data_IF_944646330867
#
_entry.id   IF_944646330867
#
_cell.length_a   1.000
_cell.length_b   1.000
_cell.length_c   1.000
_cell.angle_alpha   90.00
_cell.angle_beta   90.00
_cell.angle_gamma   90.00
#
_symmetry.space_group_name_H-M   'P 1'
#
loop_
_entity.id
_entity.type
_entity.pdbx_description
1 polymer ?
#
# COMPACT_ATOMS: atom_id res chain seq x y z
N UNK A 1 5.01 9.33 -15.66
CA UNK A 1 3.43 9.83 -15.08
C UNK A 1 2.65 8.40 -15.01
N UNK A 2 1.91 8.56 -13.52
CA UNK A 2 1.14 7.53 -13.21
C UNK A 2 -0.32 8.32 -13.31
N UNK A 3 -1.65 7.88 -13.88
CA UNK A 3 -2.54 8.87 -13.75
C UNK A 3 -4.25 7.70 -13.39
N UNK A 4 -4.94 8.05 -12.61
CA UNK A 4 -6.05 7.34 -12.66
C UNK A 4 -7.17 7.64 -12.82
N UNK A 5 -8.10 6.79 -13.51
CA UNK A 5 -9.63 6.86 -13.70
C UNK A 5 -10.30 5.90 -12.80
N UNK A 6 -11.45 6.94 -12.77
CA UNK A 6 -12.61 5.73 -12.06
C UNK A 6 -13.70 5.98 -12.64
N UNK A 7 -14.19 4.53 -13.37
CA UNK A 7 -15.63 5.10 -13.76
C UNK A 7 -16.71 3.82 -13.42
N UNK A 8 -18.04 4.74 -13.57
CA UNK A 8 -19.05 4.34 -12.52
C UNK A 8 -19.67 4.53 -13.58
N UNK A 9 -20.21 3.21 -13.92
CA UNK A 9 -21.44 2.65 -15.09
C UNK A 9 -22.66 3.52 -14.57
N UNK A 10 -23.57 4.04 -15.09
CA UNK A 10 -24.96 4.37 -15.20
C UNK A 10 -25.89 2.84 -15.31
N UNK A 11 -26.31 2.92 -14.24
CA UNK A 11 -27.43 1.72 -14.46
C UNK A 11 -28.32 1.87 -15.62
N UNK A 12 -28.58 1.76 -16.35
CA UNK A 12 -29.69 2.09 -17.69
C UNK A 12 -31.03 1.02 -16.60
N UNK A 13 -31.94 2.41 -16.26
CA UNK A 13 -33.27 1.88 -15.90
C UNK A 13 -33.93 1.08 -16.83
N UNK A 14 -34.61 0.28 -16.73
CA UNK A 14 -35.56 -0.14 -17.73
C UNK A 14 -37.13 0.80 -18.43
N UNK A 15 -36.55 1.54 -19.44
CA UNK A 15 -37.21 2.80 -19.61
C UNK A 15 -37.01 3.73 -20.86
N UNK A 16 -35.71 3.53 -21.00
CA UNK A 16 -35.04 4.81 -21.74
C UNK A 16 -34.64 4.01 -23.17
N UNK A 17 -36.24 4.02 -24.21
CA UNK A 17 -35.99 3.47 -25.55
C UNK A 17 -36.43 5.10 -26.13
N UNK A 18 -35.05 5.43 -26.66
CA UNK A 18 -35.07 6.31 -27.73
C UNK A 18 -36.39 6.95 -28.08
N UNK A 19 -36.35 8.63 -27.34
CA UNK A 19 -37.12 9.85 -28.33
C UNK A 19 -35.80 10.41 -29.18
N UNK A 20 -35.51 10.27 -30.51
CA UNK A 20 -34.90 11.11 -31.38
C UNK A 20 -35.38 12.45 -31.30
N UNK A 21 -34.48 13.54 -30.86
CA UNK A 21 -34.59 14.68 -30.85
C UNK A 21 -34.22 15.47 -31.94
N UNK A 22 -34.23 16.30 -32.81
CA UNK A 22 -33.53 16.91 -33.70
C UNK A 22 -32.48 17.74 -33.83
N UNK A 23 -31.37 18.10 -34.67
CA UNK A 23 -30.29 19.10 -34.85
C UNK A 23 -30.74 20.30 -34.52
N UNK A 24 -30.45 21.33 -33.40
CA UNK A 24 -30.36 22.45 -33.17
C UNK A 24 -29.20 23.37 -33.39
N UNK A 25 -28.63 24.48 -34.26
CA UNK A 25 -27.49 24.62 -34.91
C UNK A 25 -26.95 26.34 -33.97
N UNK A 26 -27.87 26.32 -32.95
CA UNK A 26 -27.75 27.19 -32.60
C UNK A 26 -26.89 27.99 -30.50
N UNK A 27 -26.52 26.65 -30.21
CA UNK A 27 -25.81 26.80 -29.06
C UNK A 27 -24.74 26.58 -28.70
N UNK A 28 -22.82 27.32 -29.15
CA UNK A 28 -21.90 26.49 -28.40
C UNK A 28 -21.42 26.53 -27.32
N UNK A 29 -21.54 25.79 -26.46
CA UNK A 29 -21.27 25.07 -25.11
C UNK A 29 -21.22 23.70 -25.51
N UNK A 30 -19.95 23.14 -25.15
CA UNK A 30 -20.18 21.58 -25.21
C UNK A 30 -20.77 20.95 -23.33
N UNK A 31 -22.05 20.78 -23.94
CA UNK A 31 -23.01 19.92 -23.61
C UNK A 31 -22.63 18.73 -24.11
N UNK A 32 -21.50 17.36 -23.59
CA UNK A 32 -21.57 16.47 -23.67
C UNK A 32 -22.71 15.45 -22.97
N UNK A 33 -24.14 15.61 -23.25
CA UNK A 33 -24.82 14.71 -22.77
C UNK A 33 -24.65 12.84 -23.82
N UNK A 34 -23.89 12.57 -23.27
CA UNK A 34 -23.60 10.95 -24.05
C UNK A 34 -23.59 9.77 -22.86
N UNK A 35 -24.30 9.08 -23.02
CA UNK A 35 -24.16 7.51 -22.30
C UNK A 35 -22.50 7.36 -21.68
N UNK A 36 -22.16 8.88 -20.63
CA UNK A 36 -21.30 7.89 -20.41
C UNK A 36 -20.86 7.67 -18.37
N UNK A 37 -19.91 7.11 -18.41
CA UNK A 37 -19.25 6.67 -17.10
C UNK A 37 -19.18 7.75 -16.45
N UNK A 38 -19.19 8.35 -14.98
CA UNK A 38 -18.76 9.42 -14.69
C UNK A 38 -17.08 9.19 -14.43
N UNK A 39 -16.13 10.08 -14.64
CA UNK A 39 -14.91 10.26 -14.43
C UNK A 39 -14.67 10.93 -13.06
N UNK A 40 -13.71 10.28 -12.46
CA UNK A 40 -13.38 11.07 -11.06
C UNK A 40 -11.80 10.86 -11.47
N UNK A 41 -10.86 12.26 -10.71
CA UNK A 41 -9.93 12.26 -10.83
C UNK A 41 -9.03 13.12 -9.39
N UNK A 42 -8.21 12.48 -8.90
CA UNK A 42 -7.75 13.09 -7.83
C UNK A 42 -6.96 14.54 -8.29
N UNK A 43 -7.05 15.95 -7.67
CA UNK A 43 -6.58 17.06 -7.70
C UNK A 43 -5.31 17.77 -7.92
N UNK A 44 -4.43 16.48 -7.14
CA UNK A 44 -2.78 16.26 -6.86
C UNK A 44 -2.44 15.73 -8.19
N UNK A 45 -2.83 15.25 -9.02
CA UNK A 45 -2.14 14.46 -10.16
C UNK A 45 -2.23 15.26 -11.89
N UNK A 46 -1.75 15.20 -12.62
CA UNK A 46 -2.21 16.36 -13.80
C UNK A 46 -2.98 15.84 -14.60
N UNK A 47 -4.11 16.29 -15.14
CA UNK A 47 -5.06 16.25 -15.45
C UNK A 47 -5.25 15.67 -16.72
N UNK A 48 -5.10 14.01 -16.67
CA UNK A 48 -5.89 13.48 -17.65
C UNK A 48 -6.38 14.39 -18.91
N UNK A 49 -6.11 14.41 -20.16
CA UNK A 49 -6.91 15.07 -21.48
C UNK A 49 -8.09 14.27 -21.48
N UNK A 50 -9.37 15.37 -21.58
CA UNK A 50 -10.38 14.64 -21.79
C UNK A 50 -10.81 13.36 -22.83
N UNK A 51 -10.13 13.50 -24.07
CA UNK A 51 -9.97 12.63 -25.29
C UNK A 51 -9.46 11.49 -25.00
N UNK A 52 -8.59 11.56 -24.17
CA UNK A 52 -7.58 10.61 -23.30
C UNK A 52 -8.78 9.92 -22.39
N UNK A 53 -9.90 10.44 -21.81
CA UNK A 53 -10.33 9.63 -20.64
C UNK A 53 -11.52 8.81 -21.63
N UNK A 54 -11.91 9.79 -22.47
CA UNK A 54 -13.02 9.32 -23.54
C UNK A 54 -12.94 8.34 -24.46
N UNK A 55 -11.68 8.10 -24.76
CA UNK A 55 -10.94 6.83 -25.35
C UNK A 55 -11.06 5.65 -25.13
N UNK A 56 -10.34 5.64 -23.40
CA UNK A 56 -10.42 4.64 -22.56
C UNK A 56 -11.52 4.01 -22.15
N UNK A 57 -12.70 4.90 -21.61
CA UNK A 57 -13.91 4.62 -21.82
C UNK A 57 -14.59 4.21 -22.75
N UNK A 58 -14.29 4.30 -23.80
CA UNK A 58 -15.04 3.92 -25.33
C UNK A 58 -14.69 2.92 -25.84
N UNK A 59 -13.24 2.14 -25.39
CA UNK A 59 -12.77 1.07 -25.74
C UNK A 59 -13.02 -0.08 -24.36
N UNK A 60 -13.42 0.83 -22.85
CA UNK A 60 -13.84 -0.17 -22.19
C UNK A 60 -15.38 -0.73 -22.33
N UNK A 61 -16.40 0.24 -23.09
CA UNK A 61 -17.73 0.01 -23.04
C UNK A 61 -17.56 -0.96 -24.40
N UNK A 62 -16.95 -1.10 -25.37
CA UNK A 62 -16.59 -1.64 -26.69
C UNK A 62 -16.63 -3.11 -26.10
N UNK A 63 -15.78 -3.30 -25.04
CA UNK A 63 -15.34 -4.25 -24.08
C UNK A 63 -16.60 -4.77 -23.66
N UNK A 64 -16.65 -4.26 -23.51
CA UNK A 64 -18.39 -5.13 -22.29
C UNK A 64 -19.20 -5.43 -23.15
N UNK A 65 -19.32 -4.82 -24.39
CA UNK A 65 -20.98 -5.09 -25.21
C UNK A 65 -20.22 -6.68 -26.35
N UNK A 66 -19.08 -6.81 -26.25
CA UNK A 66 -18.51 -7.75 -27.26
C UNK A 66 -18.58 -9.00 -25.40
N UNK A 67 -18.78 -9.00 -24.68
CA UNK A 67 -18.46 -9.84 -23.63
C UNK A 67 -17.06 -10.10 -22.74
N UNK A 68 -15.96 -9.54 -23.68
CA UNK A 68 -14.59 -9.29 -23.13
C UNK A 68 -14.40 -8.26 -22.26
N UNK A 69 -13.54 -8.98 -21.35
CA UNK A 69 -12.82 -8.07 -20.29
C UNK A 69 -11.72 -7.48 -20.47
N UNK A 70 -11.33 -6.37 -20.63
CA UNK A 70 -10.48 -5.55 -20.35
C UNK A 70 -9.22 -6.09 -19.25
N UNK A 71 -7.76 -6.15 -19.35
CA UNK A 71 -6.96 -6.73 -18.34
C UNK A 71 -6.00 -5.50 -18.81
N UNK A 72 -5.54 -4.91 -19.58
CA UNK A 72 -4.14 -4.75 -19.88
C UNK A 72 -3.86 -4.30 -21.65
N UNK A 73 -3.50 -3.23 -21.46
CA UNK A 73 -2.83 -2.64 -22.90
C UNK A 73 -1.24 -1.82 -22.94
N UNK A 74 -0.72 -2.30 -23.75
CA UNK A 74 0.50 -1.47 -23.70
C UNK A 74 1.14 -0.90 -25.03
N UNK A 75 1.34 0.44 -25.07
CA UNK A 75 1.76 1.42 -26.15
C UNK A 75 3.77 1.27 -25.82
N UNK A 76 4.06 2.03 -27.03
CA UNK A 76 6.10 2.12 -26.73
C UNK A 76 6.24 2.96 -25.25
N UNK A 77 5.22 4.28 -25.13
CA UNK A 77 5.35 4.85 -23.92
C UNK A 77 4.66 4.74 -22.60
N UNK A 78 3.41 3.51 -22.87
CA UNK A 78 2.13 3.96 -21.67
C UNK A 78 1.64 2.31 -21.39
N UNK A 79 2.02 2.18 -20.59
CA UNK A 79 0.64 0.54 -20.03
C UNK A 79 -0.22 1.23 -19.62
N UNK A 80 -1.30 0.71 -20.10
CA UNK A 80 -2.96 0.72 -19.18
C UNK A 80 -3.25 -0.27 -18.32
N UNK A 81 -3.97 -0.25 -17.01
CA UNK A 81 -4.65 -1.81 -17.09
C UNK A 81 -5.54 -1.57 -16.14
N UNK A 82 -6.76 -2.24 -16.77
CA UNK A 82 -8.25 -2.07 -16.03
C UNK A 82 -9.14 -3.25 -15.17
N UNK A 83 -9.63 -2.92 -14.00
CA UNK A 83 -9.47 -3.57 -12.90
C UNK A 83 -11.53 -2.99 -12.76
N UNK A 84 -12.32 -4.67 -13.01
CA UNK A 84 -13.55 -4.06 -12.84
C UNK A 84 -13.77 -4.68 -10.93
N UNK A 85 -14.84 -3.92 -10.32
CA UNK A 85 -14.62 -4.76 -8.93
C UNK A 85 -16.26 -4.67 -8.84
N UNK A 86 -17.11 -5.16 -8.69
CA UNK A 86 -18.57 -6.03 -8.20
C UNK A 86 -19.20 -5.43 -9.37
N UNK A 87 -19.26 -5.65 -10.30
CA UNK A 87 -19.54 -4.73 -11.53
C UNK A 87 -20.26 -3.61 -11.95
N UNK A 88 -19.88 -2.91 -10.31
CA UNK A 88 -20.00 -1.27 -10.12
C UNK A 88 -19.08 -0.47 -10.55
N UNK A 89 -17.76 -0.87 -10.29
CA UNK A 89 -16.90 0.46 -10.45
C UNK A 89 -15.59 -0.32 -11.33
N UNK A 90 -15.48 0.28 -12.43
CA UNK A 90 -14.00 0.15 -13.15
C UNK A 90 -12.94 1.16 -12.69
N UNK A 91 -11.43 0.79 -12.39
CA UNK A 91 -10.43 1.85 -11.80
C UNK A 91 -9.63 1.26 -13.42
N UNK A 92 -9.56 2.18 -14.02
CA UNK A 92 -8.25 2.66 -15.05
C UNK A 92 -6.65 3.35 -14.27
N UNK A 93 -6.02 2.59 -14.37
CA UNK A 93 -4.62 3.05 -14.32
C UNK A 93 -3.74 3.11 -15.30
N UNK A 94 -3.02 4.26 -15.84
CA UNK A 94 -2.04 4.69 -16.79
C UNK A 94 -0.74 4.95 -16.09
N UNK A 95 0.34 4.62 -16.69
CA UNK A 95 1.85 4.84 -16.50
C UNK A 95 3.06 4.76 -17.73
N UNK A 96 2.91 5.93 -17.26
CA UNK A 96 4.38 6.03 -18.63
C UNK A 96 5.83 5.82 -18.49
N UNK A 97 5.98 5.24 -16.80
CA UNK A 97 7.47 5.43 -16.51
C UNK A 97 7.52 4.02 -16.72
N UNK A 98 8.76 3.86 -17.54
CA UNK A 98 9.80 3.00 -17.49
C UNK A 98 10.18 1.68 -16.78
N UNK A 99 9.50 0.27 -17.17
CA UNK A 99 9.73 -0.65 -16.43
C UNK A 99 8.90 -0.96 -15.38
N UNK A 100 7.59 -0.24 -15.45
CA UNK A 100 6.68 -0.49 -14.67
C UNK A 100 5.83 -1.71 -15.16
N UNK A 101 5.36 -2.65 -14.23
CA UNK A 101 5.00 -3.66 -14.52
C UNK A 101 3.87 -4.01 -14.00
N UNK A 102 2.88 -4.34 -14.65
CA UNK A 102 1.19 -4.71 -15.03
C UNK A 102 1.53 -5.36 -13.80
N UNK A 103 1.70 -6.59 -13.02
CA UNK A 103 1.93 -6.22 -11.18
C UNK A 103 1.91 -5.27 -10.27
N UNK A 104 2.12 -4.47 -10.95
CA UNK A 104 2.25 -3.19 -9.57
C UNK A 104 1.11 -2.37 -10.09
N UNK A 105 0.68 -2.19 -11.45
CA UNK A 105 -0.55 -1.94 -11.36
C UNK A 105 -2.01 -1.83 -11.01
N UNK A 106 -1.86 -3.62 -11.48
CA UNK A 106 -2.64 -4.19 -10.84
C UNK A 106 -2.88 -4.05 -9.08
N UNK A 107 -2.17 -4.29 -8.46
CA UNK A 107 -2.05 -4.34 -6.80
C UNK A 107 -2.51 -2.53 -6.26
N UNK A 108 -1.80 -1.68 -7.11
CA UNK A 108 -1.74 -0.27 -7.02
C UNK A 108 -3.40 -0.27 -7.29
N UNK A 109 -4.53 -0.99 -8.13
CA UNK A 109 -5.93 -0.49 -8.33
C UNK A 109 -6.69 -1.64 -7.07
N UNK A 110 -5.54 -2.36 -6.77
CA UNK A 110 -6.87 -3.36 -5.32
C UNK A 110 -6.24 -1.67 -4.31
N UNK A 111 -5.08 -1.67 -4.16
CA UNK A 111 -5.06 -0.54 -2.94
C UNK A 111 -6.19 0.72 -3.02
N UNK A 112 -6.29 1.04 -4.15
CA UNK A 112 -7.28 1.96 -4.09
C UNK A 112 -8.64 1.96 -4.38
N UNK A 113 -9.02 0.87 -4.36
CA UNK A 113 -10.62 0.27 -4.54
C UNK A 113 -10.96 -0.23 -2.79
N UNK A 114 -9.58 -0.65 -2.03
CA UNK A 114 -9.38 -1.17 -1.03
C UNK A 114 -9.76 -0.17 -0.08
N UNK A 115 -9.01 1.45 -0.84
CA UNK A 115 -8.95 2.67 0.62
C UNK A 115 -10.47 3.54 0.26
N UNK A 116 -11.38 2.99 -1.16
CA UNK A 116 -12.32 3.39 -1.22
C UNK A 116 -13.43 2.67 -0.41
N UNK A 117 -12.89 1.71 -0.36
CA UNK A 117 -13.92 1.00 0.84
C UNK A 117 -13.58 1.13 2.14
N UNK A 118 -12.36 1.46 2.66
CA UNK A 118 -12.32 1.65 4.22
C UNK A 118 -12.86 3.09 4.53
N UNK A 119 -13.29 3.78 3.72
CA UNK A 119 -13.55 5.44 4.19
C UNK A 119 -15.40 5.66 3.41
N UNK A 120 -15.63 4.63 2.45
CA UNK A 120 -17.09 5.23 2.17
C UNK A 120 -17.99 3.91 2.55
N UNK A 121 -17.30 2.53 2.29
CA UNK A 121 -17.91 0.86 2.87
C UNK A 121 -18.42 0.84 1.48
N UNK A 122 -18.51 -0.39 1.22
CA UNK A 122 -18.70 -1.49 0.29
C UNK A 122 -20.41 -0.96 -0.38
N UNK A 123 -20.86 -1.22 0.28
CA UNK A 123 -22.80 -0.59 -0.23
C UNK A 123 -22.85 0.44 -0.62
N UNK A 124 -22.51 1.24 -0.76
CA UNK A 124 -22.28 2.57 -0.97
C UNK A 124 -21.38 2.65 -3.07
N UNK A 125 -20.46 2.15 -2.75
CA UNK A 125 -19.57 1.36 -3.99
C UNK A 125 -20.11 0.64 -5.38
N UNK A 126 -20.79 -0.28 -4.28
CA UNK A 126 -22.29 -1.70 -5.11
C UNK A 126 -23.24 -1.15 -5.74
N UNK A 127 -24.06 -0.32 -4.32
CA UNK A 127 -25.39 0.19 -4.47
C UNK A 127 -25.41 1.93 -5.37
N UNK A 128 -25.19 1.43 -6.12
CA UNK A 128 -24.44 3.64 -6.48
C UNK A 128 -26.24 4.25 -6.92
N UNK A 129 -26.86 4.73 -5.28
CA UNK A 129 -28.42 5.43 -6.52
C UNK A 129 -28.28 6.86 -6.47
N UNK A 130 -27.07 7.91 -6.15
CA UNK A 130 -26.68 8.73 -6.71
C UNK A 130 -25.07 9.32 -7.35
N UNK A 131 -24.77 9.84 -8.51
CA UNK A 131 -23.19 9.17 -8.43
C UNK A 131 -22.47 10.34 -7.96
N UNK A 132 -23.22 11.79 -8.09
CA UNK A 132 -22.86 12.69 -7.66
C UNK A 132 -22.82 12.81 -6.17
N UNK A 133 -23.18 12.43 -5.38
CA UNK A 133 -23.60 12.00 -3.60
C UNK A 133 -22.31 11.15 -3.26
N UNK A 134 -21.79 10.20 -4.80
CA UNK A 134 -20.64 8.68 -4.23
C UNK A 134 -19.54 9.66 -4.72
N UNK A 135 -19.68 10.52 -5.95
CA UNK A 135 -18.19 11.68 -6.15
C UNK A 135 -17.65 12.31 -5.00
N UNK A 136 -18.75 12.74 -3.57
CA UNK A 136 -18.38 13.78 -3.33
C UNK A 136 -18.11 13.07 -1.90
N UNK A 137 -18.55 11.55 -1.51
CA UNK A 137 -17.70 10.53 -0.73
C UNK A 137 -16.95 10.60 -1.09
N UNK A 138 -16.43 9.78 -1.66
CA UNK A 138 -15.12 9.61 -2.79
C UNK A 138 -13.99 10.36 -2.23
N UNK A 139 -14.18 11.85 -2.24
CA UNK A 139 -13.32 12.77 -2.26
C UNK A 139 -12.28 12.50 -0.70
N UNK A 140 -12.66 12.17 0.07
CA UNK A 140 -12.30 11.28 1.33
C UNK A 140 -11.22 10.18 1.36
N UNK A 141 -11.26 9.90 -0.28
CA UNK A 141 -9.94 8.92 -0.05
C UNK A 141 -9.22 9.56 -0.93
N UNK A 142 -9.32 10.57 -1.70
CA UNK A 142 -8.12 11.07 -2.31
C UNK A 142 -7.19 10.95 -1.39
N UNK A 143 -6.87 11.51 -0.47
CA UNK A 143 -5.36 11.88 0.38
C UNK A 143 -4.60 10.63 0.04
N UNK A 144 -5.37 9.35 0.57
CA UNK A 144 -4.61 8.15 0.94
C UNK A 144 -4.51 7.65 -0.10
N UNK A 145 -5.30 7.82 -1.45
CA UNK A 145 -4.70 7.76 -3.04
C UNK A 145 -3.33 7.99 -3.69
N UNK A 146 -3.87 9.40 -3.41
CA UNK A 146 -3.00 10.31 -3.88
C UNK A 146 -1.64 9.89 -3.27
N UNK A 147 -1.26 9.02 -1.98
CA UNK A 147 -0.10 8.44 -1.47
C UNK A 147 0.24 7.19 -1.71
N UNK A 148 -0.76 6.84 -2.31
CA UNK A 148 -0.03 5.05 -3.50
C UNK A 148 0.64 5.60 -4.72
N UNK A 149 0.03 6.86 -5.43
CA UNK A 149 0.40 7.04 -6.55
C UNK A 149 1.85 7.91 -6.36
N UNK A 150 2.17 8.82 -5.41
CA UNK A 150 3.78 9.27 -5.60
C UNK A 150 4.65 8.30 -5.02
N UNK A 151 5.76 8.96 -4.97
CA UNK A 151 7.27 8.13 -4.18
C UNK A 151 7.05 8.15 -3.04
N UNK A 152 6.10 7.26 -2.67
CA UNK A 152 6.03 6.08 -1.07
C UNK A 152 7.25 6.37 -0.77
N UNK A 153 7.35 6.52 0.50
CA UNK A 153 8.32 5.95 1.42
C UNK A 153 8.09 4.03 1.71
N UNK A 154 6.37 4.31 1.73
CA UNK A 154 6.35 2.88 2.36
C UNK A 154 6.03 1.64 1.37
N UNK A 155 5.91 0.70 1.16
CA UNK A 155 6.17 -0.25 0.38
C UNK A 155 4.73 -1.71 0.16
N UNK A 156 4.09 -1.09 1.25
CA UNK A 156 2.57 -1.68 1.37
C UNK A 156 2.19 -1.82 0.12
N UNK A 157 1.55 -0.56 -0.96
CA UNK A 157 0.84 -1.04 -1.91
C UNK A 157 1.30 -1.92 -2.82
N UNK A 158 2.38 -2.31 -3.08
CA UNK A 158 3.06 -3.12 -3.90
C UNK A 158 3.55 -4.61 -3.54
N UNK A 159 3.87 -5.02 -2.04
CA UNK A 159 4.14 -6.30 -1.27
C UNK A 159 2.85 -6.48 -0.85
N UNK A 160 1.83 -5.84 -0.21
CA UNK A 160 0.66 -6.16 0.60
C UNK A 160 0.98 -6.82 1.63
N UNK A 161 2.07 -6.29 2.29
CA UNK A 161 2.52 -6.50 3.50
C UNK A 161 2.70 -5.45 4.12
N UNK A 162 2.99 -5.45 5.43
CA UNK A 162 2.48 -3.99 6.46
C UNK A 162 3.98 -3.40 6.77
N UNK A 163 4.30 -2.65 6.57
CA UNK A 163 5.29 -1.52 6.74
C UNK A 163 5.51 -1.57 8.13
N UNK A 164 6.32 -2.17 8.37
CA UNK A 164 6.98 -2.16 10.21
C UNK A 164 8.29 -1.73 10.25
N UNK A 165 8.93 -0.93 11.50
CA UNK A 165 9.45 -0.62 12.03
C UNK A 165 10.07 -1.26 13.56
N UNK A 166 11.86 -1.19 13.66
CA UNK A 166 11.92 -2.11 14.64
C UNK A 166 12.49 -1.12 15.96
N UNK A 167 11.53 -1.29 16.71
CA UNK A 167 12.13 -0.24 17.75
C UNK A 167 12.66 -0.87 19.08
N UNK A 168 13.99 -0.34 19.89
CA UNK A 168 15.09 -0.58 20.73
C UNK A 168 14.28 -1.54 21.45
N UNK A 169 13.09 -0.96 22.38
CA UNK A 169 12.48 -1.80 23.50
C UNK A 169 11.02 -1.97 22.68
N UNK A 170 10.97 -3.00 21.86
CA UNK A 170 9.69 -3.33 21.00
C UNK A 170 9.06 -4.17 22.40
N UNK A 171 9.41 -5.06 23.17
CA UNK A 171 8.48 -5.57 23.92
C UNK A 171 7.96 -5.13 25.15
N UNK A 172 8.65 -3.87 25.68
CA UNK A 172 8.20 -2.95 26.61
C UNK A 172 6.77 -1.86 25.84
N UNK A 173 7.10 -1.83 24.81
CA UNK A 173 6.38 -0.94 24.34
C UNK A 173 5.01 -2.00 23.70
N UNK A 174 5.42 -3.03 23.21
CA UNK A 174 4.19 -4.16 22.91
C UNK A 174 3.03 -4.52 24.29
N UNK A 175 4.07 -4.30 25.95
CA UNK A 175 3.12 -4.51 26.71
C UNK A 175 2.20 -3.53 27.51
N UNK A 176 2.92 -2.39 27.21
CA UNK A 176 2.18 -1.09 27.09
C UNK A 176 1.14 -0.68 26.68
N UNK A 177 0.99 -1.09 24.84
CA UNK A 177 0.15 -0.73 24.03
C UNK A 177 -0.87 -2.10 24.56
N UNK A 178 -0.69 -3.20 24.60
CA UNK A 178 -1.63 -3.93 25.34
C UNK A 178 -2.68 -3.81 26.32
N UNK A 179 -1.78 -3.47 27.76
CA UNK A 179 -2.79 -3.28 28.62
C UNK A 179 -3.21 -2.13 28.54
N UNK A 180 -3.28 -0.85 27.35
CA UNK A 180 -3.19 0.39 27.44
C UNK A 180 -4.91 -0.31 26.66
N UNK A 181 -5.05 -0.92 25.69
CA UNK A 181 -6.13 -1.23 24.55
C UNK A 181 -7.08 -2.25 25.74
N UNK A 182 -6.60 -2.76 26.44
CA UNK A 182 -7.46 -3.83 27.09
C UNK A 182 -8.15 -2.88 28.26
N UNK A 183 -7.28 -1.93 29.13
CA UNK A 183 -7.82 -0.53 29.69
C UNK A 183 -9.06 0.40 28.79
N UNK A 184 -9.07 0.37 27.52
CA UNK A 184 -9.54 1.34 27.08
C UNK A 184 -11.01 0.40 26.29
N UNK A 185 -11.03 -0.58 26.69
CA UNK A 185 -11.79 -1.42 26.11
C UNK A 185 -12.03 -2.22 24.65
N UNK A 186 -10.84 -1.81 24.15
CA UNK A 186 -10.48 -2.76 22.58
C UNK A 186 -9.57 -3.79 22.74
N UNK A 187 -9.63 -4.75 21.88
CA UNK A 187 -8.48 -5.93 21.77
C UNK A 187 -7.47 -5.61 20.15
N UNK A 188 -7.91 -4.15 19.48
CA UNK A 188 -7.45 -3.99 18.47
C UNK A 188 -6.38 -2.34 18.57
N UNK A 189 -5.34 -2.57 19.19
CA UNK A 189 -4.12 -1.03 18.66
C UNK A 189 -3.44 -1.22 18.29
N UNK A 190 -2.94 -0.06 18.08
CA UNK A 190 -1.13 -0.24 17.25
C UNK A 190 -0.44 1.10 17.18
N UNK A 191 0.62 0.92 17.58
CA UNK A 191 1.69 2.04 17.41
C UNK A 191 2.05 2.76 15.96
N UNK A 192 1.93 3.66 15.25
CA UNK A 192 2.07 3.88 13.47
C UNK A 192 2.99 5.25 14.12
N UNK A 193 4.32 5.11 13.06
CA UNK A 193 4.70 6.34 12.82
C UNK A 193 5.11 6.44 11.80
N UNK A 194 4.83 7.80 11.04
CA UNK A 194 5.03 8.13 9.67
C UNK A 194 4.11 7.14 8.49
N UNK A 195 3.09 6.09 8.90
CA UNK A 195 2.22 5.22 8.50
C UNK A 195 3.11 3.99 8.53
N UNK A 196 4.04 3.60 9.16
CA UNK A 196 4.59 2.33 9.62
C UNK A 196 4.54 1.97 10.80
N UNK A 197 3.92 0.08 10.86
CA UNK A 197 3.74 0.00 12.64
C UNK A 197 5.21 0.02 13.83
N UNK A 198 4.99 0.43 14.58
CA UNK A 198 6.10 0.05 15.65
C UNK A 198 5.53 -0.92 16.37
N UNK A 199 4.37 -1.10 16.94
CA UNK A 199 3.97 -2.34 17.74
C UNK A 199 2.67 -2.60 17.53
N UNK A 200 1.80 -3.53 17.89
CA UNK A 200 0.12 -3.66 17.59
C UNK A 200 -0.18 -5.12 18.41
N UNK A 201 -0.87 -5.14 18.77
CA UNK A 201 -1.69 -6.20 19.83
C UNK A 201 -2.08 -7.43 18.65
N UNK A 202 -2.05 -8.60 19.74
CA UNK A 202 -2.46 -9.77 18.27
C UNK A 202 -3.71 -10.25 17.56
N UNK A 203 -4.65 -8.70 18.22
CA UNK A 203 -5.88 -8.95 17.18
C UNK A 203 -5.88 -7.97 16.01
N UNK A 204 -4.50 -6.86 16.26
CA UNK A 204 -4.70 -6.34 15.33
C UNK A 204 -4.32 -6.74 14.51
N UNK A 205 -3.03 -7.45 14.58
CA UNK A 205 -2.13 -8.50 13.42
C UNK A 205 -2.85 -9.49 12.77
N UNK A 206 -4.18 -10.36 13.36
CA UNK A 206 -5.00 -10.94 12.78
C UNK A 206 -6.06 -9.75 11.86
N UNK A 207 -6.19 -9.12 11.68
CA UNK A 207 -6.76 -8.03 10.40
C UNK A 207 -6.60 -8.37 9.45
N UNK A 208 -7.78 -8.90 8.38
CA UNK A 208 -7.43 -8.64 6.80
C UNK A 208 -6.44 -8.36 6.56
N UNK A 209 -5.50 -8.67 5.46
CA UNK A 209 -4.29 -8.04 4.64
C UNK A 209 -4.92 -6.70 4.18
N UNK A 210 -5.86 -6.41 3.38
CA UNK A 210 -5.95 -4.96 2.81
C UNK A 210 -6.24 -3.94 4.23
N UNK A 211 -6.86 -4.24 5.12
CA UNK A 211 -7.04 -3.31 6.35
C UNK A 211 -6.11 -2.84 7.09
N UNK A 212 -5.21 -3.98 7.59
CA UNK A 212 -3.57 -4.12 8.12
C UNK A 212 -2.75 -3.14 6.99
N UNK A 213 -2.71 -3.18 6.21
CA UNK A 213 -1.85 -2.38 5.14
C UNK A 213 -2.41 -0.77 5.67
N UNK A 214 -3.93 -0.70 5.16
CA UNK A 214 -4.43 0.45 4.80
C UNK A 214 -4.69 1.65 5.79
N UNK A 215 -4.86 0.88 7.04
CA UNK A 215 -4.96 1.67 8.56
C UNK A 215 -4.01 2.49 8.93
N UNK A 216 -2.73 1.64 8.46
CA UNK A 216 -1.62 2.59 8.97
C UNK A 216 -0.98 3.76 8.01
N UNK A 217 -1.41 3.11 6.84
CA UNK A 217 -0.99 3.83 5.92
C UNK A 217 -2.18 5.64 5.93
N UNK A 218 -3.10 5.14 6.35
CA UNK A 218 -4.45 6.32 6.31
C UNK A 218 -3.67 7.15 7.19
N UNK A 219 -3.42 6.43 8.51
CA UNK A 219 -2.78 7.78 9.77
C UNK A 219 -2.13 8.25 9.50
N UNK A 220 -1.16 7.84 8.81
CA UNK A 220 0.66 8.14 7.94
C UNK A 220 -0.20 9.68 7.10
N UNK A 221 -0.85 9.26 6.64
CA UNK A 221 -1.35 10.43 5.19
C UNK A 221 -2.50 11.75 5.92
N UNK A 222 -2.75 11.19 7.21
CA UNK A 222 -3.68 12.21 7.51
C UNK A 222 -2.98 13.66 7.98
N UNK A 223 -3.81 14.78 8.25
CA UNK A 223 -3.09 15.86 8.64
C UNK A 223 -2.73 15.93 10.12
N UNK A 224 -1.32 16.63 10.78
CA UNK A 224 -1.32 16.57 12.25
C UNK A 224 -2.74 16.89 13.04
N UNK A 225 -2.84 16.30 14.08
CA UNK A 225 -3.99 16.42 14.98
C UNK A 225 -4.07 15.51 16.37
N UNK A 226 -4.29 16.38 17.48
CA UNK A 226 -4.28 15.74 18.56
C UNK A 226 -4.82 14.29 18.98
N UNK A 227 -5.89 14.43 18.29
CA UNK A 227 -6.96 13.37 18.76
C UNK A 227 -7.95 13.75 17.48
N UNK A 228 -8.04 11.84 16.88
CA UNK A 228 -9.48 12.21 15.89
C UNK A 228 -10.63 10.93 16.08
N UNK A 229 -11.53 10.44 16.15
CA UNK A 229 -12.89 9.77 16.25
C UNK A 229 -12.66 9.31 14.79
N UNK A 230 -12.62 8.85 13.69
CA UNK A 230 -12.22 8.49 11.97
C UNK A 230 -13.48 7.25 11.97
N UNK A 231 -14.83 7.15 11.60
CA UNK A 231 -15.50 5.89 10.71
C UNK A 231 -14.49 5.73 9.41
N UNK A 232 -14.56 4.19 9.92
CA UNK A 232 -13.68 3.33 8.90
C UNK A 232 -14.69 2.21 8.98
N UNK A 233 -14.24 1.03 7.63
CA UNK A 233 -15.03 0.31 7.06
C UNK A 233 -13.90 -0.67 6.73
N UNK A 234 -13.46 -1.96 7.34
CA UNK A 234 -12.58 -2.85 6.76
C UNK A 234 -12.68 -3.27 5.81
N UNK A 235 -11.98 -3.51 4.52
CA UNK A 235 -12.55 -4.27 3.08
C UNK A 235 -12.57 -5.62 3.17
N UNK A 236 -12.15 -6.52 3.92
CA UNK A 236 -12.43 -7.62 4.12
C UNK A 236 -12.88 -8.33 5.37
N UNK A 237 -12.83 -7.54 6.19
CA UNK A 237 -13.62 -8.06 7.66
C UNK A 237 -15.34 -7.07 7.85
N UNK A 238 -14.74 -6.37 7.45
CA UNK A 238 -16.23 -6.05 8.07
C UNK A 238 -16.64 -4.31 6.51
N UNK A 239 -16.78 -4.67 5.56
CA UNK A 239 -16.52 -3.87 3.85
C UNK A 239 -18.20 -2.97 4.27
N UNK A 240 -19.34 -3.39 4.84
CA UNK A 240 -20.35 -2.66 5.30
C UNK A 240 -21.00 -2.10 6.41
N UNK A 241 -20.32 -2.60 7.68
CA UNK A 241 -20.48 -1.71 9.04
C UNK A 241 -19.08 -0.96 9.76
N UNK A 242 -19.54 0.07 9.79
CA UNK A 242 -18.24 1.09 10.25
C UNK A 242 -18.36 0.83 11.33
N UNK A 243 -16.56 1.20 12.05
CA UNK A 243 -15.92 1.10 12.84
C UNK A 243 -15.41 2.10 13.73
N UNK A 244 -14.84 2.37 14.30
CA UNK A 244 -14.20 3.68 15.02
C UNK A 244 -12.36 3.90 15.05
N UNK A 245 -11.47 4.39 14.01
CA UNK A 245 -10.67 4.36 14.33
C UNK A 245 -10.47 5.66 14.90
N UNK A 246 -10.07 5.10 16.13
CA UNK A 246 -9.46 6.32 17.37
C UNK A 246 -7.89 6.50 16.80
N UNK A 247 -7.55 8.34 17.15
CA UNK A 247 -6.33 8.29 17.10
C UNK A 247 -5.66 9.22 18.09
N UNK A 248 -4.97 9.19 18.34
CA UNK A 248 -4.33 9.56 19.46
C UNK A 248 -2.69 10.14 19.30
N UNK A 249 -2.13 11.66 19.29
CA UNK A 249 -0.76 11.56 18.99
C UNK A 249 -0.27 11.77 20.35
N UNK A 250 0.59 10.89 20.64
CA UNK A 250 1.34 10.64 21.73
C UNK A 250 2.99 11.25 21.47
N UNK A 251 3.37 11.31 20.38
CA UNK A 251 4.55 12.70 19.94
C UNK A 251 4.47 12.99 18.86
N UNK A 252 4.57 13.76 18.26
CA UNK A 252 4.68 14.40 16.93
C UNK A 252 5.33 13.26 16.10
N UNK A 253 4.61 12.56 14.89
CA UNK A 253 4.98 11.86 14.30
C UNK A 253 4.51 10.47 14.71
N UNK A 254 4.27 10.44 16.08
CA UNK A 254 4.10 9.41 16.28
C UNK A 254 2.60 8.76 16.87
N UNK A 255 1.56 7.90 16.32
CA UNK A 255 0.00 8.08 16.40
C UNK A 255 -0.25 6.48 17.32
N UNK A 256 -1.09 7.23 18.45
CA UNK A 256 -1.49 5.28 18.70
C UNK A 256 -2.79 5.21 18.06
N UNK A 257 -3.41 4.19 17.71
CA UNK A 257 -4.57 3.79 16.85
C UNK A 257 -5.23 3.37 17.68
N UNK A 258 -6.54 3.46 17.98
CA UNK A 258 -7.19 1.98 18.38
C UNK A 258 -8.51 1.36 17.31
N UNK A 259 -8.92 0.29 17.12
CA UNK A 259 -9.87 0.41 16.43
C UNK A 259 -11.34 -0.19 17.24
N UNK A 260 -12.69 0.23 17.25
CA UNK A 260 -13.08 -0.03 18.02
C UNK A 260 -14.83 -0.01 17.45
N UNK A 261 -15.25 -0.88 18.08
CA UNK A 261 -17.43 -1.11 17.37
C UNK A 261 -17.65 0.48 17.61
N UNK A 262 -18.73 -0.23 17.95
CA UNK A 262 -19.79 1.50 18.73
C UNK A 262 -19.37 2.30 19.89
N UNK A 263 -18.17 1.55 20.23
CA UNK A 263 -17.84 2.01 21.53
C UNK A 263 -16.27 1.50 21.93
N UNK A 264 -15.66 2.20 22.75
CA UNK A 264 -15.57 3.40 23.17
C UNK A 264 -15.80 4.36 22.23
N UNK A 265 -16.15 5.71 22.29
CA UNK A 265 -15.62 6.70 21.45
C UNK A 265 -14.44 7.20 22.53
N UNK A 266 -13.64 8.71 21.51
CA UNK A 266 -12.96 9.42 21.46
C UNK A 266 -13.23 9.98 23.76
N UNK A 267 -14.38 10.25 23.36
CA UNK A 267 -15.03 11.21 24.40
C UNK A 267 -15.14 10.11 25.35
N UNK A 268 -15.53 9.22 25.63
CA UNK A 268 -15.61 7.92 26.57
C UNK A 268 -14.16 7.74 26.74
N UNK A 269 -12.79 7.56 26.12
CA UNK A 269 -11.13 8.00 26.89
C UNK A 269 -11.30 8.24 27.62
N UNK A 270 -11.01 8.05 29.11
CA UNK A 270 -10.04 8.48 30.42
C UNK A 270 -9.06 9.40 30.24
N UNK A 271 -8.81 10.56 30.02
CA UNK A 271 -7.57 11.18 30.27
C UNK A 271 -6.27 10.73 30.71
N UNK A 272 -6.59 10.36 32.19
CA UNK A 272 -5.81 9.68 32.94
C UNK A 272 -4.97 8.57 32.15
N UNK A 273 -6.05 7.67 31.67
CA UNK A 273 -5.38 6.38 31.41
C UNK A 273 -4.18 6.43 30.23
N UNK A 274 -4.21 7.44 29.24
CA UNK A 274 -2.92 7.80 28.48
C UNK A 274 -1.50 8.19 29.33
N UNK A 275 -1.93 8.86 30.21
CA UNK A 275 -0.69 9.87 31.42
C UNK A 275 -0.05 8.39 31.76
N UNK A 276 -1.28 7.24 32.78
CA UNK A 276 -0.97 5.83 33.17
C UNK A 276 0.36 5.19 32.50
N UNK A 277 -0.67 5.09 31.44
CA UNK A 277 0.49 3.99 30.11
C UNK A 277 1.48 4.20 29.30
N UNK A 278 1.79 5.52 29.10
CA UNK A 278 2.23 6.69 28.11
C UNK A 278 3.85 6.92 28.84
N UNK A 279 3.57 7.83 30.05
CA UNK A 279 4.50 8.55 30.73
C UNK A 279 5.61 7.59 30.96
N UNK A 280 5.44 6.01 31.51
CA UNK A 280 6.52 5.23 32.01
C UNK A 280 7.48 5.46 30.72
N UNK A 281 7.12 4.77 29.38
CA UNK A 281 7.56 4.73 28.36
C UNK A 281 7.65 5.30 26.86
N UNK A 282 7.98 6.88 27.18
CA UNK A 282 8.12 7.48 26.93
C UNK A 282 9.20 7.91 26.25
N UNK A 283 10.76 7.62 26.73
CA UNK A 283 11.74 7.55 26.11
C UNK A 283 12.03 6.75 25.40
N UNK A 284 11.68 5.17 25.10
CA UNK A 284 11.41 4.06 24.20
C UNK A 284 10.69 4.59 23.33
N UNK A 285 9.34 5.41 23.41
CA UNK A 285 8.42 6.48 22.07
C UNK A 285 9.22 6.96 21.79
N UNK A 286 10.16 8.38 22.21
CA UNK A 286 11.14 9.03 21.05
C UNK A 286 11.96 8.37 20.65
N UNK A 287 12.42 7.26 21.23
CA UNK A 287 13.53 6.73 20.26
C UNK A 287 12.85 6.24 19.28
N UNK A 288 11.02 5.78 18.76
CA UNK A 288 10.61 5.37 18.12
C UNK A 288 10.54 6.75 16.47
N UNK A 289 10.51 7.82 17.31
CA UNK A 289 10.24 8.79 16.08
C UNK A 289 11.00 9.25 14.73
N UNK A 290 12.50 8.71 15.05
CA UNK A 290 13.07 8.57 13.88
C UNK A 290 13.11 7.50 12.94
N UNK A 291 12.72 6.32 13.69
CA UNK A 291 12.23 5.12 12.94
C UNK A 291 11.07 5.39 11.12
N UNK A 292 10.47 6.21 11.64
CA UNK A 292 9.77 6.57 10.52
C UNK A 292 10.02 6.71 9.35
N UNK A 293 11.32 7.19 9.32
CA UNK A 293 12.35 7.23 7.92
C UNK A 293 13.42 6.11 7.52
N UNK A 294 13.76 5.14 8.51
CA UNK A 294 14.83 4.76 8.79
C UNK A 294 14.19 3.02 8.62
N UNK A 295 13.21 2.72 9.22
CA UNK A 295 12.71 1.83 9.66
C UNK A 295 13.49 0.91 10.66
N UNK A 296 15.02 0.90 11.12
CA UNK A 296 16.01 0.29 11.64
C UNK A 296 16.72 1.89 12.84
N UNK A 297 16.93 0.70 13.99
CA UNK A 297 17.80 1.85 14.92
C UNK A 297 18.95 2.08 14.22
N UNK A 298 19.65 3.40 14.68
CA UNK A 298 20.69 3.51 13.84
C UNK A 298 21.73 3.07 14.65
N UNK A 299 21.83 2.30 15.54
CA UNK A 299 23.14 1.24 15.74
C UNK A 299 23.28 0.01 15.15
N UNK A 300 21.99 -0.78 14.03
CA UNK A 300 21.67 -1.57 13.87
C UNK A 300 22.82 -1.79 13.23
N UNK A 301 23.63 -3.40 13.34
CA UNK A 301 24.67 -3.53 12.30
C UNK A 301 24.83 -4.17 11.25
N UNK A 302 24.16 -3.29 10.32
CA UNK A 302 24.31 -3.14 8.44
C UNK A 302 25.63 -3.41 8.17
N UNK A 303 25.83 -3.78 6.83
CA UNK A 303 27.01 -3.55 6.25
C UNK A 303 26.80 -2.26 5.46
N UNK A 304 28.29 -2.18 5.42
CA UNK A 304 28.46 -0.64 5.03
C UNK A 304 28.05 -0.28 3.32
N UNK A 305 28.06 -1.77 3.05
CA UNK A 305 27.96 -1.95 1.27
C UNK A 305 26.47 -1.85 1.42
N UNK A 306 25.74 -1.75 2.02
CA UNK A 306 23.92 -1.77 1.93
C UNK A 306 23.33 -0.48 1.66
N UNK A 307 22.81 -0.37 0.47
CA UNK A 307 22.13 1.03 0.40
C UNK A 307 21.00 1.31 0.28
N UNK A 308 20.28 -0.24 0.54
CA UNK A 308 18.38 -0.30 1.11
C UNK A 308 18.48 -1.77 1.34
N UNK A 309 17.62 -1.97 1.62
CA UNK A 309 16.67 -3.21 1.94
C UNK A 309 15.18 -3.26 1.77
N UNK A 310 14.79 -4.58 1.55
CA UNK A 310 13.82 -5.06 1.74
C UNK A 310 13.26 -6.59 2.50
N UNK A 311 12.78 -6.13 3.33
CA UNK A 311 12.71 -7.73 4.23
C UNK A 311 11.37 -7.92 4.28
N UNK A 312 10.59 -9.33 3.82
CA UNK A 312 9.69 -9.69 3.83
C UNK A 312 9.42 -10.68 4.68
N UNK A 313 8.22 -10.95 5.37
CA UNK A 313 7.99 -12.03 5.70
C UNK A 313 6.63 -12.66 5.46
N UNK A 314 6.15 -13.68 4.32
CA UNK A 314 5.49 -13.58 3.32
C UNK A 314 3.94 -14.61 4.23
N UNK A 315 4.20 -15.28 5.22
CA UNK A 315 3.12 -15.73 6.15
C UNK A 315 2.48 -14.61 7.07
N UNK A 316 3.29 -13.91 7.20
CA UNK A 316 2.65 -13.05 9.07
C UNK A 316 2.09 -11.51 8.16
N UNK A 317 2.76 -11.34 6.70
CA UNK A 317 2.17 -9.77 6.02
C UNK A 317 3.01 -9.14 6.37
N UNK A 318 4.03 -9.19 7.20
CA UNK A 318 4.94 -7.56 7.53
C UNK A 318 6.38 -7.47 6.52
N UNK A 319 6.85 -6.57 6.63
CA UNK A 319 7.95 -6.07 5.92
C UNK A 319 8.58 -4.73 6.43
N UNK A 320 9.83 -4.90 6.58
CA UNK A 320 10.48 -3.68 6.66
C UNK A 320 11.26 -3.35 5.40
N UNK A 321 11.28 -1.76 5.27
CA UNK A 321 11.80 -1.36 3.90
C UNK A 321 12.53 -0.29 4.25
N UNK A 322 13.84 0.01 3.89
CA UNK A 322 14.94 0.94 4.09
C UNK A 322 15.40 1.63 3.32
N UNK A 323 15.83 2.38 3.03
CA UNK A 323 17.15 3.01 2.20
C UNK A 323 17.85 3.61 2.97
N UNK A 324 19.21 3.61 3.23
CA UNK A 324 20.13 4.20 3.82
C UNK A 324 20.69 5.99 3.70
N UNK A 325 20.02 6.61 4.21
CA UNK A 325 20.31 7.86 4.10
C UNK A 325 22.01 8.31 4.01
N UNK A 326 22.72 7.69 3.15
CA UNK A 326 23.84 8.30 2.98
C UNK A 326 24.30 9.18 2.60
N UNK A 327 25.67 9.99 2.69
CA UNK A 327 25.03 11.73 2.30
C UNK A 327 25.72 11.10 0.50
N UNK A 328 25.94 11.97 0.19
CA UNK A 328 26.73 12.67 -1.25
C UNK A 328 27.33 11.01 -2.34
N UNK A 329 27.35 10.02 -2.03
CA UNK A 329 27.15 8.94 -2.70
C UNK A 329 25.96 8.62 -3.25
N UNK A 330 25.84 8.45 -4.91
CA UNK A 330 24.70 7.90 -5.84
C UNK A 330 24.36 6.74 -5.93
N UNK A 331 22.97 6.03 -5.59
CA UNK A 331 21.92 6.08 -5.99
C UNK A 331 21.39 7.48 -5.06
N UNK A 332 20.43 8.76 -4.97
CA UNK A 332 19.70 9.14 -4.48
C UNK A 332 18.80 8.29 -3.85
N UNK A 333 18.39 8.64 -2.62
CA UNK A 333 17.49 7.82 -2.19
C UNK A 333 16.16 7.37 -2.49
N UNK A 334 15.29 8.53 -3.03
CA UNK A 334 14.46 7.99 -4.15
C UNK A 334 14.47 6.96 -5.29
N UNK A 335 15.83 7.16 -6.07
CA UNK A 335 16.34 6.16 -6.96
C UNK A 335 16.66 4.92 -6.54
N UNK A 336 17.27 4.99 -5.01
CA UNK A 336 17.37 3.25 -4.38
C UNK A 336 15.86 2.63 -4.17
N UNK A 337 14.66 3.68 -3.72
CA UNK A 337 13.50 3.06 -3.59
C UNK A 337 12.51 2.51 -4.84
N UNK A 338 12.93 3.22 -6.26
CA UNK A 338 12.80 2.69 -7.35
C UNK A 338 13.14 1.49 -7.56
N UNK A 339 14.53 2.01 -7.94
CA UNK A 339 15.57 0.34 -7.74
C UNK A 339 14.58 -0.65 -7.15
N UNK A 340 14.64 -0.93 -5.72
CA UNK A 340 13.90 -2.30 -4.78
C UNK A 340 12.72 -2.14 -5.44
N UNK A 341 11.90 -1.09 -5.81
CA UNK A 341 10.75 -1.55 -6.16
C UNK A 341 10.23 -2.29 -7.57
N UNK A 342 11.37 -1.73 -8.33
CA UNK A 342 11.48 -2.25 -9.39
C UNK A 342 11.98 -3.74 -9.48
N UNK A 343 13.05 -4.22 -8.37
CA UNK A 343 13.68 -5.37 -8.58
C UNK A 343 12.71 -6.20 -7.77
N UNK A 344 11.61 -6.17 -6.96
CA UNK A 344 11.10 -6.99 -5.97
C UNK A 344 9.45 -7.12 -7.31
N UNK A 345 9.37 -6.67 -7.90
CA UNK A 345 8.40 -6.99 -9.45
C UNK A 345 9.17 -7.88 -10.20
N UNK A 346 10.09 -7.67 -10.83
CA UNK A 346 10.76 -8.41 -10.76
C UNK A 346 10.97 -9.94 -10.79
N UNK A 347 11.72 -10.27 -9.40
CA UNK A 347 12.04 -11.45 -8.89
C UNK A 347 10.56 -12.05 -8.24
N UNK A 348 9.51 -11.66 -7.75
CA UNK A 348 8.10 -11.67 -7.76
C UNK A 348 7.47 -12.64 -9.35
N UNK A 349 7.54 -11.74 -10.25
CA UNK A 349 7.17 -12.42 -11.63
C UNK A 349 7.72 -13.47 -11.87
N UNK A 350 9.06 -13.25 -12.25
CA UNK A 350 9.93 -14.42 -12.82
C UNK A 350 11.23 -15.48 -11.98
N UNK A 351 11.31 -14.66 -10.72
CA UNK A 351 12.17 -15.88 -9.85
C UNK A 351 11.58 -16.50 -8.48
N UNK A 352 10.63 -16.07 -8.27
CA UNK A 352 9.96 -16.24 -7.07
C UNK A 352 8.60 -16.14 -7.09
N UNK A 353 7.90 -16.79 -8.06
CA UNK A 353 6.39 -16.66 -8.41
C UNK A 353 5.30 -17.30 -7.35
N UNK A 354 4.18 -16.76 -6.76
CA UNK A 354 3.50 -16.75 -5.85
C UNK A 354 2.92 -18.34 -6.06
N UNK A 355 2.87 -19.94 -5.55
CA UNK A 355 2.85 -21.20 -5.57
C UNK A 355 1.75 -21.26 -6.03
N UNK A 356 1.15 -21.46 -7.05
CA UNK A 356 -0.49 -21.85 -7.46
C UNK A 356 -0.88 -22.15 -6.14
N UNK A 357 -2.26 -22.20 -5.66
CA UNK A 357 -2.81 -22.64 -4.41
C UNK A 357 -2.84 -24.01 -4.20
N UNK A 358 -2.46 -23.81 -3.08
CA UNK A 358 -2.42 -24.98 -2.26
C UNK A 358 -3.55 -26.00 -1.94
N UNK A 359 -4.42 -27.03 -3.08
CA UNK A 359 -5.30 -27.31 -2.74
C UNK A 359 -4.38 -28.71 -1.86
N UNK A 360 -5.35 -28.68 -0.87
CA UNK A 360 -5.11 -29.25 0.48
C UNK A 360 -4.13 -31.00 0.56
N UNK A 361 -3.65 -31.25 -0.73
CA UNK A 361 -3.29 -32.77 -0.94
C UNK A 361 -1.49 -33.03 -1.10
N UNK A 362 -0.70 -32.13 -0.90
CA UNK A 362 1.04 -31.92 -0.46
C UNK A 362 1.32 -31.48 0.05
N UNK A 363 1.02 -31.76 1.52
CA UNK A 363 1.67 -31.11 2.51
C UNK A 363 3.05 -31.70 2.93
N UNK A 364 3.45 -33.13 2.36
CA UNK A 364 4.95 -33.55 3.00
C UNK A 364 5.97 -33.55 2.02
N UNK A 365 5.51 -32.91 0.57
CA UNK A 365 6.85 -32.85 -0.50
C UNK A 365 6.91 -31.73 -0.68
N UNK A 366 6.08 -30.41 0.23
CA UNK A 366 6.85 -29.08 0.17
C UNK A 366 7.62 -28.85 0.63
N UNK A 367 7.04 -29.31 2.34
CA UNK A 367 8.37 -29.56 3.56
C UNK A 367 9.42 -29.54 3.29
N UNK A 368 10.28 -30.35 2.19
CA UNK A 368 11.58 -30.61 2.07
C UNK A 368 11.95 -29.73 0.78
N UNK A 369 11.02 -28.96 0.47
CA UNK A 369 11.67 -27.78 -1.27
C UNK A 369 11.97 -26.77 -0.60
N UNK A 370 11.36 -26.34 0.73
CA UNK A 370 11.21 -24.62 1.14
C UNK A 370 12.67 -24.80 1.71
N UNK A 371 13.45 -25.77 2.24
CA UNK A 371 14.75 -25.21 2.66
C UNK A 371 16.07 -24.59 1.91
N UNK A 372 15.99 -24.82 0.92
CA UNK A 372 17.09 -24.33 0.29
C UNK A 372 16.88 -22.84 -0.68
N UNK A 373 17.68 -21.97 0.07
CA UNK A 373 17.96 -20.95 -0.33
C UNK A 373 17.85 -20.14 -1.82
N UNK A 374 16.37 -19.97 -2.39
CA UNK A 374 16.76 -19.43 -3.79
C UNK A 374 17.44 -18.08 -3.67
N UNK A 375 18.64 -17.47 -4.80
CA UNK A 375 19.09 -16.29 -4.91
C UNK A 375 18.65 -15.76 -6.26
N UNK A 376 18.48 -14.81 -6.88
CA UNK A 376 18.69 -14.24 -7.78
C UNK A 376 19.63 -12.93 -7.91
N UNK A 377 20.29 -12.95 -8.68
CA UNK A 377 21.33 -11.68 -8.93
C UNK A 377 20.86 -10.98 -10.04
N UNK A 378 20.72 -9.24 -10.12
CA UNK A 378 21.11 -8.35 -10.90
C UNK A 378 22.00 -7.28 -10.76
N UNK A 379 22.92 -7.52 -11.88
CA UNK A 379 24.06 -6.12 -11.97
C UNK A 379 23.85 -5.47 -12.56
N UNK A 380 23.22 -4.24 -12.27
CA UNK A 380 22.98 -3.21 -13.12
C UNK A 380 23.73 -2.07 -12.72
N UNK A 381 23.79 -1.06 -13.74
CA UNK A 381 24.50 0.48 -13.40
C UNK A 381 25.36 0.70 -14.62
N UNK A 382 25.45 2.03 -14.37
CA UNK A 382 26.54 2.89 -15.68
C UNK A 382 27.87 2.03 -15.44
N UNK A 383 28.39 1.62 -16.79
CA UNK A 383 29.63 1.34 -17.49
C UNK A 383 30.91 1.86 -16.08
N UNK A 384 30.85 2.97 -15.90
CA UNK A 384 31.49 3.91 -15.29
C UNK A 384 32.28 2.85 -13.91
N UNK A 385 33.60 2.96 -13.77
CA UNK A 385 34.06 2.66 -12.49
C UNK A 385 33.70 2.99 -11.57
N UNK A 386 32.89 2.68 -10.48
CA UNK A 386 32.64 3.41 -9.55
C UNK A 386 30.97 3.63 -8.63
N UNK A 387 30.35 4.14 -10.32
CA UNK A 387 29.11 4.80 -9.81
C UNK A 387 27.69 3.59 -10.37
N UNK A 388 28.13 2.01 -10.49
CA UNK A 388 27.34 1.27 -10.07
C UNK A 388 26.81 0.99 -9.27
N UNK A 389 25.65 0.09 -9.02
CA UNK A 389 25.01 -0.81 -8.08
C UNK A 389 24.88 -1.85 -8.55
N UNK A 390 24.24 -3.22 -7.41
CA UNK A 390 24.18 -4.01 -7.53
C UNK A 390 22.83 -4.38 -6.77
N UNK A 391 22.19 -5.42 -7.14
CA UNK A 391 20.74 -6.24 -6.50
C UNK A 391 20.88 -7.51 -6.46
N UNK A 392 20.50 -7.76 -5.07
CA UNK A 392 20.54 -9.19 -4.85
C UNK A 392 18.92 -9.86 -3.88
N UNK A 393 18.42 -10.61 -4.51
CA UNK A 393 17.47 -11.15 -3.80
C UNK A 393 17.61 -12.91 -3.05
N UNK A 394 17.63 -12.92 -2.13
CA UNK A 394 17.37 -14.51 -1.55
C UNK A 394 15.77 -14.82 -0.55
N UNK A 395 15.44 -15.85 -0.88
CA UNK A 395 14.38 -16.35 -0.12
C UNK A 395 14.85 -17.78 1.06
N UNK A 396 14.51 -17.80 1.73
CA UNK A 396 14.17 -18.77 2.85
C UNK A 396 13.06 -18.78 3.51
N UNK A 397 12.37 -20.08 3.28
CA UNK A 397 11.14 -20.17 4.00
C UNK A 397 10.18 -19.03 3.66
N UNK A 398 9.65 -18.67 4.52
CA UNK A 398 8.82 -17.35 4.48
C UNK A 398 8.96 -16.10 4.03
N UNK A 399 10.53 -16.12 4.40
CA UNK A 399 11.23 -14.71 4.47
C UNK A 399 11.75 -14.47 3.37
N UNK A 400 11.79 -13.07 2.52
CA UNK A 400 12.75 -12.61 1.37
C UNK A 400 13.14 -11.57 1.61
N UNK A 401 14.30 -11.44 1.53
CA UNK A 401 15.72 -10.52 1.17
C UNK A 401 15.75 -9.78 0.05
N UNK A 402 15.22 -8.82 -0.22
CA UNK A 402 16.18 -7.73 -1.25
C UNK A 402 16.97 -6.66 -0.69
N UNK A 403 18.31 -6.78 -1.47
CA UNK A 403 19.49 -5.56 -1.15
C UNK A 403 20.03 -4.97 -2.24
N UNK A 404 19.68 -3.86 -1.86
CA UNK A 404 20.87 -2.80 -3.17
C UNK A 404 22.36 -2.67 -2.16
N UNK A 405 23.22 -3.23 -3.06
CA UNK A 405 24.13 -2.78 -2.81
C UNK A 405 25.63 -1.59 -3.42
N UNK A 406 26.35 -1.10 -3.16
CA UNK A 406 27.16 -0.67 -3.57
C UNK A 406 27.92 -1.76 -5.20
N UNK A 407 28.16 -0.86 -5.59
CA UNK A 407 29.12 -1.70 -7.13
C UNK A 407 30.45 -1.67 -6.40
N UNK A 408 30.67 -1.53 -5.59
CA UNK A 408 32.36 -1.91 -4.79
C UNK A 408 32.00 -3.63 -4.44
N UNK A 409 31.13 -4.03 -4.08
CA UNK A 409 30.69 -5.10 -3.05
C UNK A 409 31.17 -6.22 -4.04
N UNK A 410 31.95 -7.63 -3.81
CA UNK A 410 32.27 -8.30 -4.44
C UNK A 410 31.53 -9.36 -4.91
N UNK A 411 31.23 -9.69 -6.63
CA UNK A 411 30.24 -10.32 -7.05
C UNK A 411 30.13 -11.69 -6.22
N UNK A 412 31.23 -12.40 -5.85
CA UNK A 412 31.57 -13.52 -5.38
C UNK A 412 31.02 -13.56 -3.79
N UNK A 413 31.09 -12.50 -3.21
CA UNK A 413 30.67 -12.48 -1.51
C UNK A 413 29.18 -11.67 -1.31
N UNK A 414 27.95 -11.42 -2.64
CA UNK A 414 26.74 -11.07 -2.42
C UNK A 414 25.54 -12.03 -2.11
N UNK A 415 26.05 -13.41 -1.93
CA UNK A 415 25.01 -14.29 -1.50
C UNK A 415 25.23 -14.90 -0.10
N UNK A 416 26.61 -14.49 0.44
CA UNK A 416 27.26 -14.54 1.46
C UNK A 416 26.30 -13.08 2.41
N UNK A 417 26.74 -12.27 1.64
CA UNK A 417 26.46 -11.32 2.20
C UNK A 417 24.88 -10.80 2.99
N UNK A 418 23.89 -11.47 1.36
CA UNK A 418 22.57 -11.05 1.88
C UNK A 418 21.90 -12.37 2.94
N UNK A 419 22.29 -13.49 2.65
CA UNK A 419 22.41 -14.90 3.32
C UNK A 419 22.52 -13.85 4.96
N UNK A 420 23.83 -13.54 5.07
CA UNK A 420 23.86 -13.46 6.61
C UNK A 420 22.90 -12.47 7.01
N UNK A 421 22.76 -11.67 6.04
CA UNK A 421 21.68 -10.21 6.18
C UNK A 421 20.67 -10.61 6.69
N UNK A 422 20.04 -11.53 6.22
CA UNK A 422 18.91 -12.70 6.33
C UNK A 422 18.48 -13.15 7.79
N UNK A 423 19.53 -13.95 8.41
CA UNK A 423 19.52 -14.56 9.31
C UNK A 423 19.69 -13.05 10.81
N UNK A 424 20.65 -12.29 10.51
CA UNK A 424 20.80 -11.09 11.16
C UNK A 424 19.23 -10.29 11.56
N UNK A 425 18.51 -10.43 10.61
CA UNK A 425 17.17 -9.60 10.23
C UNK A 425 16.20 -10.53 10.83
N UNK A 426 15.99 -11.59 10.89
CA UNK A 426 15.22 -12.59 10.48
C UNK A 426 14.48 -12.85 11.99
N UNK A 427 15.29 -12.62 13.23
CA UNK A 427 14.36 -11.87 14.38
C UNK A 427 13.42 -11.15 14.29
N UNK A 428 13.91 -9.91 13.57
CA UNK A 428 12.94 -8.49 13.53
C UNK A 428 11.71 -8.71 13.23
N UNK A 429 11.43 -9.48 12.45
CA UNK A 429 9.59 -9.74 11.88
C UNK A 429 9.12 -11.04 12.51
#
# INVERSE_FOLDING_TARGET
MTGLIILIPRRGGPGDVERGGGWDPGHLGPKVEGTGGSCLMSPTFPQLPFSVIGSLNGVHMFGQNLEVQLSSARTEDTTVVWKSFHDSITLIVLSSEEGTSELRLERLLQMVFGAMVLLVGLEELTNIRNVERLKKELRASYRLIDSFLGDSELIGDLTQCVDCVVPPEGSLLQEALSGFAEAAGTAFGSLVVSGRVVAATESWWRLGTPEAVLLPWLVGSLPPQAARDYPVYLPHGSPTVPHRLLTLTLLPGLELCLLCGPRPSLSQLDPQLLDRWWQPVLDPLRACVPLGSRALPAGFPLHTDILGLLLLHLELKRCLFTVEPSGVQEPSPEHRRRLLRSFYTLVTATHFPPEPGSAEDKVEEVAQRTQVPRACYLVSGPEEPGMGWRLVAVQAGPRRLLLLLSAQSPTHALRGLATHTLQALSPLL
#
